data_IF_746354119320
#
_entry.id   IF_746354119320
#
_cell.length_a   1.000
_cell.length_b   1.000
_cell.length_c   1.000
_cell.angle_alpha   90.00
_cell.angle_beta   90.00
_cell.angle_gamma   90.00
#
_symmetry.space_group_name_H-M   'P 1'
#
loop_
_entity.id
_entity.type
_entity.pdbx_description
1 polymer ?
#
# COMPACT_ATOMS: atom_id res chain seq x y z
N UNK A 1 -16.70 26.26 -21.55
CA UNK A 1 -15.78 25.07 -21.13
C UNK A 1 -16.70 23.88 -20.89
N UNK A 2 -16.62 22.75 -21.99
CA UNK A 2 -17.63 21.70 -22.28
C UNK A 2 -17.40 20.37 -21.47
N UNK A 3 -17.12 20.64 -20.24
CA UNK A 3 -16.82 19.47 -19.42
C UNK A 3 -17.79 19.15 -18.28
N UNK A 4 -18.67 20.69 -17.75
CA UNK A 4 -19.66 19.85 -17.18
C UNK A 4 -20.66 20.85 -17.26
N UNK A 5 -21.86 20.68 -17.22
CA UNK A 5 -22.95 21.73 -17.04
C UNK A 5 -23.98 21.84 -15.93
N UNK A 6 -23.73 20.66 -15.66
CA UNK A 6 -24.45 20.04 -14.06
C UNK A 6 -24.34 20.72 -13.01
N UNK A 7 -23.74 21.43 -12.67
CA UNK A 7 -23.02 22.24 -11.65
C UNK A 7 -22.19 23.58 -12.04
N UNK A 8 -22.96 24.59 -11.02
CA UNK A 8 -23.08 25.77 -11.39
C UNK A 8 -22.50 26.46 -10.21
N UNK A 9 -21.32 27.49 -9.95
CA UNK A 9 -20.43 27.68 -8.76
C UNK A 9 -21.10 29.72 -8.48
N UNK A 10 -21.31 29.77 -7.83
CA UNK A 10 -22.05 31.21 -7.57
C UNK A 10 -20.71 31.75 -7.04
N UNK A 11 -20.04 32.84 -7.62
CA UNK A 11 -19.18 34.16 -6.77
C UNK A 11 -20.03 35.15 -6.23
N UNK A 12 -18.88 36.06 -6.03
CA UNK A 12 -18.86 37.47 -5.57
C UNK A 12 -17.98 38.55 -6.98
N UNK A 13 -18.07 39.77 -7.00
CA UNK A 13 -17.54 40.55 -8.20
C UNK A 13 -15.94 40.01 -7.98
N UNK A 14 -15.26 39.65 -6.81
CA UNK A 14 -14.33 38.89 -6.76
C UNK A 14 -13.84 37.88 -6.59
N UNK A 15 -14.57 36.89 -7.33
CA UNK A 15 -14.58 35.67 -7.75
C UNK A 15 -14.76 34.87 -6.32
N UNK A 16 -14.90 34.94 -4.74
CA UNK A 16 -14.88 34.04 -4.00
C UNK A 16 -16.15 33.50 -3.91
N UNK A 17 -16.32 31.85 -3.49
CA UNK A 17 -16.68 30.91 -4.10
C UNK A 17 -18.31 30.98 -2.99
N UNK A 18 -18.81 31.71 -3.35
CA UNK A 18 -20.49 31.62 -2.14
C UNK A 18 -21.03 30.60 -2.04
N UNK A 19 -21.13 29.84 -3.04
CA UNK A 19 -22.29 28.62 -3.32
C UNK A 19 -22.44 27.74 -4.31
N UNK A 20 -22.58 26.80 -4.49
CA UNK A 20 -23.33 26.03 -5.31
C UNK A 20 -24.71 25.82 -6.04
N UNK A 21 -24.90 25.60 -7.49
CA UNK A 21 -25.96 25.23 -7.64
C UNK A 21 -25.88 23.85 -8.30
N UNK A 22 -27.12 23.33 -8.94
CA UNK A 22 -27.38 22.67 -10.35
C UNK A 22 -27.86 23.00 -11.27
N UNK A 23 -27.93 23.19 -12.47
CA UNK A 23 -28.47 23.29 -13.83
C UNK A 23 -29.96 22.64 -13.45
N UNK A 24 -30.30 21.45 -13.04
CA UNK A 24 -31.41 21.47 -12.48
C UNK A 24 -32.22 22.21 -11.64
N UNK A 25 -32.11 22.67 -10.38
CA UNK A 25 -32.45 23.77 -10.05
C UNK A 25 -32.48 25.18 -10.63
N UNK A 26 -32.02 25.48 -11.44
CA UNK A 26 -32.08 26.42 -11.75
C UNK A 26 -33.46 26.33 -12.60
N UNK A 27 -33.72 25.46 -13.80
CA UNK A 27 -34.53 25.36 -14.33
C UNK A 27 -35.90 25.04 -13.68
N UNK A 28 -36.12 24.57 -12.06
CA UNK A 28 -37.19 24.52 -11.79
C UNK A 28 -37.86 25.91 -10.44
N UNK A 29 -36.92 27.02 -10.73
CA UNK A 29 -36.93 28.32 -9.88
C UNK A 29 -36.94 29.49 -11.20
N UNK A 30 -38.30 30.26 -11.05
CA UNK A 30 -38.37 31.28 -11.56
C UNK A 30 -37.40 31.97 -12.01
N UNK A 31 -37.18 33.01 -13.07
CA UNK A 31 -35.98 33.41 -13.75
C UNK A 31 -36.17 34.78 -12.56
N UNK A 32 -36.80 35.13 -11.80
CA UNK A 32 -37.19 36.40 -11.03
C UNK A 32 -36.55 35.97 -9.45
N UNK A 33 -36.33 34.74 -9.59
CA UNK A 33 -36.00 34.12 -7.97
C UNK A 33 -34.43 34.86 -8.01
N UNK A 34 -33.96 35.05 -6.52
CA UNK A 34 -32.56 35.20 -6.37
C UNK A 34 -32.10 33.80 -6.20
N UNK A 35 -30.84 33.73 -7.07
CA UNK A 35 -29.76 32.58 -6.63
C UNK A 35 -29.20 32.32 -5.56
N UNK A 36 -29.23 33.62 -4.70
CA UNK A 36 -28.81 33.33 -3.14
C UNK A 36 -29.89 32.20 -2.32
N UNK A 37 -31.17 31.82 -2.49
CA UNK A 37 -32.71 31.70 -2.00
C UNK A 37 -32.61 30.08 -1.95
N UNK A 38 -31.47 29.36 -3.17
CA UNK A 38 -31.78 28.41 -3.63
C UNK A 38 -30.24 27.92 -4.00
N UNK A 39 -29.04 28.37 -3.74
CA UNK A 39 -28.24 27.48 -3.95
C UNK A 39 -27.51 27.53 -2.51
N UNK A 40 -26.62 25.94 -2.32
CA UNK A 40 -25.92 25.57 -1.12
C UNK A 40 -24.75 26.26 -0.88
N UNK A 41 -24.73 27.22 0.59
CA UNK A 41 -23.56 27.97 0.75
C UNK A 41 -22.52 26.81 1.61
N UNK A 42 -23.11 25.49 1.78
CA UNK A 42 -21.67 24.81 2.38
C UNK A 42 -20.87 23.95 1.31
N UNK A 43 -19.96 24.56 0.85
CA UNK A 43 -19.23 24.24 -0.53
C UNK A 43 -18.09 23.06 -0.55
N UNK A 44 -18.03 22.03 -0.71
CA UNK A 44 -16.75 21.66 -0.37
C UNK A 44 -15.95 21.66 -1.39
N UNK A 45 -14.79 22.26 -1.18
CA UNK A 45 -13.58 22.82 -2.25
C UNK A 45 -12.41 22.29 -1.69
N UNK A 46 -11.68 22.17 -2.85
CA UNK A 46 -10.11 22.31 -2.71
C UNK A 46 -9.65 23.55 -2.95
N UNK A 47 -7.70 23.87 -2.13
CA UNK A 47 -6.86 24.76 -2.42
C UNK A 47 -6.24 24.23 -3.62
N UNK A 48 -5.67 25.55 -4.42
CA UNK A 48 -4.82 24.94 -5.45
C UNK A 48 -3.27 24.30 -4.58
N UNK A 49 -3.11 24.08 -3.47
CA UNK A 49 -1.99 23.95 -2.94
C UNK A 49 -2.12 22.68 -2.20
N UNK A 50 -3.47 22.33 -2.25
CA UNK A 50 -4.17 20.32 -1.69
C UNK A 50 -3.06 19.53 -2.86
N UNK A 51 -3.02 18.29 -1.78
CA UNK A 51 -2.44 17.46 -2.90
C UNK A 51 -3.53 16.76 -3.84
N UNK A 52 -3.02 16.64 -4.96
CA UNK A 52 -4.20 15.93 -5.90
C UNK A 52 -4.83 14.69 -5.36
N UNK A 53 -4.01 13.81 -4.71
CA UNK A 53 -4.67 12.23 -3.76
C UNK A 53 -5.99 12.93 -3.52
N UNK A 54 -5.82 13.92 -2.44
CA UNK A 54 -6.64 14.79 -1.83
C UNK A 54 -7.69 15.30 -2.11
N UNK A 55 -7.91 15.95 -3.72
CA UNK A 55 -9.01 16.28 -4.38
C UNK A 55 -9.70 14.99 -5.40
N UNK A 56 -8.94 14.62 -5.78
CA UNK A 56 -9.66 12.98 -6.20
C UNK A 56 -10.07 11.85 -5.42
N UNK A 57 -9.51 11.76 -3.69
CA UNK A 57 -10.31 11.38 -2.65
C UNK A 57 -11.71 12.19 -2.22
N UNK A 58 -12.04 13.54 -2.31
CA UNK A 58 -12.77 14.60 -1.97
C UNK A 58 -14.04 14.20 -2.84
N UNK A 59 -13.61 14.17 -4.05
CA UNK A 59 -14.66 13.88 -5.20
C UNK A 59 -15.31 12.11 -5.01
N UNK A 60 -14.46 11.41 -5.19
CA UNK A 60 -15.13 9.86 -5.06
C UNK A 60 -15.48 9.69 -3.76
N UNK A 61 -15.61 10.08 -2.41
CA UNK A 61 -15.82 10.44 -0.76
C UNK A 61 -17.12 10.85 -1.30
N UNK A 62 -17.63 11.96 -2.14
CA UNK A 62 -18.49 12.81 -2.03
C UNK A 62 -19.57 12.59 -3.37
N UNK A 63 -19.01 11.33 -3.97
CA UNK A 63 -19.99 11.21 -5.39
C UNK A 63 -20.07 12.38 -6.27
N UNK A 64 -18.92 13.45 -5.84
CA UNK A 64 -18.89 14.75 -7.20
C UNK A 64 -18.79 14.22 -8.49
N UNK A 65 -19.61 15.59 -9.28
CA UNK A 65 -18.86 15.33 -10.95
C UNK A 65 -17.86 16.26 -11.24
N UNK A 66 -17.70 17.20 -10.43
CA UNK A 66 -16.56 18.05 -10.47
C UNK A 66 -16.22 18.75 -8.76
N UNK A 67 -15.39 18.86 -8.73
CA UNK A 67 -15.12 19.79 -7.74
C UNK A 67 -14.13 21.22 -7.66
N UNK A 68 -14.74 22.61 -6.90
CA UNK A 68 -13.90 23.69 -7.33
C UNK A 68 -12.93 23.87 -6.45
N UNK A 69 -12.18 24.24 -7.47
CA UNK A 69 -10.53 25.08 -6.87
C UNK A 69 -10.80 26.47 -6.31
N UNK A 70 -9.92 26.49 -5.17
CA UNK A 70 -9.68 28.06 -4.47
C UNK A 70 -8.35 28.27 -4.55
N UNK A 71 -8.33 29.24 -4.20
CA UNK A 71 -6.93 30.02 -3.88
C UNK A 71 -6.66 29.76 -2.37
N UNK A 72 -5.97 31.14 -2.30
CA UNK A 72 -5.34 30.98 -0.37
C UNK A 72 -6.37 32.65 -0.15
N UNK A 73 -6.79 33.21 -0.35
CA UNK A 73 -7.64 33.77 -0.46
C UNK A 73 -9.49 33.54 -0.96
N UNK A 74 -9.54 32.08 -1.11
CA UNK A 74 -10.75 31.53 -1.24
C UNK A 74 -11.86 31.84 -2.67
N UNK A 75 -10.82 32.33 -3.63
CA UNK A 75 -11.71 32.52 -4.85
C UNK A 75 -11.45 31.77 -6.10
N UNK A 76 -12.93 31.12 -6.64
CA UNK A 76 -12.23 30.34 -7.41
C UNK A 76 -11.53 30.26 -8.91
N UNK A 77 -10.56 29.59 -9.06
CA UNK A 77 -9.43 29.31 -10.05
C UNK A 77 -9.87 28.47 -11.06
N UNK A 78 -10.86 27.65 -10.64
CA UNK A 78 -10.51 26.53 -11.76
C UNK A 78 -11.50 25.26 -10.89
N UNK A 79 -12.26 24.33 -11.66
CA UNK A 79 -12.58 22.91 -11.19
C UNK A 79 -11.43 21.67 -11.89
N UNK A 80 -12.01 20.85 -10.78
CA UNK A 80 -11.34 19.23 -10.93
C UNK A 80 -12.56 18.60 -11.71
N UNK A 81 -12.71 17.88 -12.51
CA UNK A 81 -13.84 16.91 -12.81
C UNK A 81 -13.38 15.96 -12.20
N UNK A 82 -14.66 14.55 -12.35
CA UNK A 82 -14.18 13.52 -11.94
C UNK A 82 -13.55 12.62 -12.98
N UNK A 83 -12.96 12.62 -14.30
CA UNK A 83 -12.59 12.26 -14.89
C UNK A 83 -11.10 12.32 -14.84
N UNK A 84 -10.52 13.55 -14.56
CA UNK A 84 -9.27 14.10 -14.26
C UNK A 84 -8.85 13.15 -12.80
N UNK A 85 -9.83 13.17 -11.54
CA UNK A 85 -9.69 12.55 -10.83
C UNK A 85 -9.29 10.96 -10.98
N UNK A 86 -10.03 10.17 -11.61
CA UNK A 86 -9.98 9.16 -12.19
C UNK A 86 -8.45 8.60 -12.76
N UNK A 87 -8.12 9.76 -13.62
CA UNK A 87 -6.67 9.49 -14.00
C UNK A 87 -5.52 9.90 -12.66
N UNK A 88 -5.94 10.30 -11.96
CA UNK A 88 -5.26 10.69 -10.68
C UNK A 88 -5.33 9.68 -9.98
N UNK A 89 -6.47 8.81 -9.77
CA UNK A 89 -6.25 7.70 -9.20
C UNK A 89 -5.83 6.74 -9.54
N UNK A 90 -5.85 6.53 -10.58
CA UNK A 90 -4.96 5.61 -11.25
C UNK A 90 -3.16 5.57 -11.40
N UNK A 91 -3.20 7.12 -11.72
CA UNK A 91 -1.37 6.96 -11.09
C UNK A 91 -1.00 6.81 -9.97
N UNK A 92 -1.32 7.21 -8.91
CA UNK A 92 -1.22 7.38 -7.43
C UNK A 92 -1.27 5.74 -7.29
N UNK A 93 -2.27 4.95 -7.59
CA UNK A 93 -2.38 3.02 -7.29
C UNK A 93 -1.08 2.61 -7.96
N UNK A 94 -0.74 3.07 -9.54
CA UNK A 94 0.06 2.91 -9.99
C UNK A 94 1.62 3.08 -9.40
N UNK A 95 1.90 4.31 -8.33
CA UNK A 95 3.06 4.50 -7.72
C UNK A 95 3.17 4.04 -5.95
N UNK A 96 1.86 3.82 -5.68
CA UNK A 96 2.06 2.67 -4.71
C UNK A 96 2.03 1.40 -5.20
N UNK A 97 1.85 0.80 -6.10
CA UNK A 97 2.19 -0.78 -6.69
C UNK A 97 3.78 -0.55 -6.34
N UNK A 98 4.49 0.24 -7.35
CA UNK A 98 5.80 0.76 -7.01
C UNK A 98 6.66 0.56 -6.04
N UNK A 99 6.31 1.86 -5.25
CA UNK A 99 6.88 1.84 -3.84
C UNK A 99 6.26 0.46 -2.87
N UNK A 100 5.36 -0.27 -3.06
CA UNK A 100 5.30 -2.03 -2.26
C UNK A 100 6.33 -2.60 -2.64
N UNK A 101 7.12 -2.70 -3.62
CA UNK A 101 7.56 -3.37 -4.23
C UNK A 101 9.16 -2.57 -4.05
N UNK A 102 9.52 -1.44 -3.50
CA UNK A 102 10.54 -0.99 -3.29
C UNK A 102 11.12 -0.47 -4.99
N UNK A 103 10.44 -0.12 -5.76
CA UNK A 103 11.04 0.67 -6.99
C UNK A 103 10.45 2.06 -7.24
N UNK A 104 11.55 2.89 -7.25
CA UNK A 104 11.59 3.95 -7.71
C UNK A 104 10.21 4.20 -8.92
N UNK A 105 9.12 5.34 -8.16
CA UNK A 105 8.31 5.44 -9.39
C UNK A 105 8.64 6.25 -10.25
N UNK A 106 7.81 5.71 -11.73
CA UNK A 106 8.34 6.51 -13.07
C UNK A 106 7.19 6.76 -13.89
N UNK A 107 6.52 7.66 -14.30
CA UNK A 107 5.04 8.42 -14.85
C UNK A 107 5.19 7.88 -15.68
N UNK A 108 6.26 7.08 -16.49
CA UNK A 108 6.59 6.74 -18.20
C UNK A 108 5.88 5.32 -18.05
N UNK A 109 4.94 5.34 -19.51
CA UNK A 109 4.47 3.80 -19.75
C UNK A 109 5.94 2.99 -19.83
N UNK A 110 5.69 1.51 -19.87
CA UNK A 110 6.57 0.52 -19.52
C UNK A 110 7.34 0.29 -20.70
N UNK A 111 6.31 0.22 -21.98
CA UNK A 111 7.39 0.32 -23.47
C UNK A 111 8.18 1.52 -23.65
N UNK A 112 7.69 2.96 -23.22
CA UNK A 112 8.09 3.91 -23.25
C UNK A 112 9.63 4.42 -22.10
N UNK A 113 9.75 3.63 -20.88
CA UNK A 113 10.79 3.40 -20.18
C UNK A 113 12.04 2.69 -20.93
N UNK A 114 13.41 3.33 -20.97
CA UNK A 114 14.34 3.00 -21.46
C UNK A 114 15.01 1.69 -20.03
N UNK A 115 15.56 0.89 -21.02
CA UNK A 115 16.64 -0.01 -19.96
C UNK A 115 17.02 0.76 -18.87
N UNK A 116 18.23 1.50 -19.08
CA UNK A 116 18.83 2.03 -18.29
C UNK A 116 18.03 2.91 -17.08
N UNK A 117 16.77 3.08 -17.32
CA UNK A 117 16.13 3.68 -16.30
C UNK A 117 15.02 2.85 -15.59
N UNK A 118 14.51 1.93 -16.31
CA UNK A 118 14.13 0.63 -15.55
C UNK A 118 14.90 0.25 -14.61
N UNK A 119 16.32 0.03 -15.00
CA UNK A 119 17.57 -0.59 -14.12
C UNK A 119 17.82 0.80 -13.01
N UNK A 120 17.97 1.44 -13.43
CA UNK A 120 18.18 2.78 -12.03
C UNK A 120 17.59 3.11 -11.34
N UNK A 121 15.41 2.43 -11.33
CA UNK A 121 14.66 2.88 -10.76
C UNK A 121 14.57 1.49 -9.41
N UNK A 122 15.16 -0.07 -9.96
CA UNK A 122 15.59 -0.96 -9.13
C UNK A 122 16.61 -1.11 -8.22
N UNK A 123 17.98 -1.04 -8.83
CA UNK A 123 19.49 -0.90 -8.35
C UNK A 123 19.82 0.01 -7.38
N UNK A 124 18.85 0.14 -6.74
CA UNK A 124 19.50 1.12 -5.40
C UNK A 124 18.43 -0.18 -4.26
N UNK A 125 17.38 -0.50 -4.49
CA UNK A 125 16.74 -1.36 -3.14
C UNK A 125 17.79 -2.85 -3.75
N UNK A 126 18.09 -3.52 -4.45
CA UNK A 126 19.10 -4.55 -4.80
C UNK A 126 20.04 -4.82 -3.96
N UNK A 127 20.75 -3.02 -4.43
CA UNK A 127 22.19 -3.15 -3.43
C UNK A 127 22.23 -3.39 -1.85
N UNK A 128 20.96 -2.51 -1.30
CA UNK A 128 20.94 -2.55 -0.36
C UNK A 128 20.18 -3.54 0.59
N UNK A 129 19.82 -4.46 -0.41
CA UNK A 129 19.30 -6.36 0.06
C UNK A 129 20.89 -6.93 0.19
N UNK A 130 21.85 -6.81 -0.88
CA UNK A 130 23.27 -7.29 -1.48
C UNK A 130 23.56 -7.15 0.06
N UNK A 131 23.70 -6.03 0.31
CA UNK A 131 24.42 -5.41 1.71
C UNK A 131 23.92 -5.91 2.90
N UNK A 132 22.61 -6.12 3.08
CA UNK A 132 22.19 -6.97 4.13
C UNK A 132 22.05 -8.88 4.04
N UNK A 133 21.87 -8.88 2.63
CA UNK A 133 22.67 -10.69 2.80
C UNK A 133 23.95 -10.90 3.48
N UNK A 134 24.93 -9.94 2.98
CA UNK A 134 26.37 -10.13 3.46
C UNK A 134 26.21 -9.97 5.43
N UNK A 135 25.11 -9.47 6.43
CA UNK A 135 25.08 -9.50 7.48
C UNK A 135 24.59 -11.11 7.81
N UNK A 136 23.98 -11.57 7.24
CA UNK A 136 23.02 -13.04 7.09
C UNK A 136 24.17 -14.18 6.75
N UNK A 137 25.32 -13.78 6.03
CA UNK A 137 26.03 -14.59 5.26
C UNK A 137 27.01 -14.77 6.89
N UNK A 138 27.50 -13.55 7.25
CA UNK A 138 28.53 -13.63 8.54
C UNK A 138 27.37 -14.63 10.00
N UNK A 139 26.26 -13.99 10.17
CA UNK A 139 25.91 -14.18 11.25
C UNK A 139 25.79 -16.29 10.44
N UNK A 140 25.45 -17.28 10.02
CA UNK A 140 25.22 -18.61 9.37
C UNK A 140 27.14 -18.67 9.45
N UNK A 141 28.07 -17.89 9.35
CA UNK A 141 29.60 -18.45 9.29
C UNK A 141 29.56 -18.52 10.77
N UNK A 142 28.77 -17.97 11.72
CA UNK A 142 29.60 -17.70 13.10
C UNK A 142 29.20 -18.59 14.05
N UNK A 143 28.00 -19.46 13.17
CA UNK A 143 27.16 -20.77 13.83
C UNK A 143 27.48 -21.93 12.91
N UNK A 144 28.72 -22.19 12.07
CA UNK A 144 29.43 -23.40 11.08
C UNK A 144 29.68 -24.59 11.91
N UNK A 145 30.70 -24.48 13.32
CA UNK A 145 30.85 -25.44 13.87
C UNK A 145 29.18 -26.13 14.75
N UNK A 146 28.20 -25.33 14.64
CA UNK A 146 26.79 -25.91 15.16
C UNK A 146 26.36 -26.35 13.91
N UNK A 147 26.20 -26.32 13.01
CA UNK A 147 25.56 -26.45 11.44
C UNK A 147 26.26 -27.57 11.35
N UNK A 148 27.71 -27.76 11.26
CA UNK A 148 28.46 -28.51 10.60
C UNK A 148 27.75 -30.12 11.44
N UNK A 149 27.90 -29.99 13.29
CA UNK A 149 27.16 -31.31 13.64
C UNK A 149 25.78 -31.47 13.03
N UNK A 150 24.90 -31.00 12.39
CA UNK A 150 23.57 -31.36 12.57
C UNK A 150 23.77 -30.56 10.51
N UNK A 151 24.48 -31.79 9.48
CA UNK A 151 24.22 -30.61 8.46
C UNK A 151 22.64 -30.48 7.95
N UNK A 152 21.97 -31.21 8.38
CA UNK A 152 20.31 -31.40 7.77
C UNK A 152 20.18 -30.32 7.72
N UNK A 153 20.24 -29.40 9.32
CA UNK A 153 19.27 -28.44 9.47
C UNK A 153 19.60 -26.85 8.45
N UNK A 154 21.10 -27.17 7.20
CA UNK A 154 21.01 -26.54 6.42
C UNK A 154 20.27 -26.97 5.19
N UNK A 155 20.08 -27.56 4.79
CA UNK A 155 19.01 -27.66 4.29
C UNK A 155 17.23 -26.87 4.46
N UNK A 156 17.05 -26.80 5.46
CA UNK A 156 16.08 -26.19 6.10
C UNK A 156 16.20 -24.45 5.76
N UNK A 157 17.05 -24.10 5.91
CA UNK A 157 17.70 -22.73 5.34
C UNK A 157 17.06 -21.73 4.43
N UNK A 158 17.10 -22.43 3.22
CA UNK A 158 16.11 -21.31 2.21
C UNK A 158 14.55 -21.35 2.45
N UNK A 159 14.35 -22.39 3.15
CA UNK A 159 12.79 -22.54 3.04
C UNK A 159 12.36 -21.83 4.37
N UNK A 160 13.08 -21.37 5.49
CA UNK A 160 13.00 -20.61 6.73
C UNK A 160 13.08 -18.86 6.21
N UNK A 161 14.00 -18.73 5.43
CA UNK A 161 14.39 -17.66 5.01
C UNK A 161 12.96 -16.98 3.71
N UNK A 162 12.45 -18.04 2.80
CA UNK A 162 11.64 -17.91 1.89
C UNK A 162 10.31 -17.80 2.33
N UNK A 163 10.10 -18.80 3.79
CA UNK A 163 8.68 -18.24 3.96
C UNK A 163 8.85 -16.89 5.46
N UNK A 164 9.60 -16.80 5.83
CA UNK A 164 10.00 -15.09 6.39
C UNK A 164 9.54 -13.98 5.50
N UNK A 165 10.67 -14.29 4.40
CA UNK A 165 10.50 -13.31 3.39
C UNK A 165 9.33 -12.57 2.90
N UNK A 166 8.05 -13.87 2.48
CA UNK A 166 7.27 -14.02 2.23
C UNK A 166 6.08 -13.37 3.25
N UNK A 167 6.06 -13.80 4.14
CA UNK A 167 5.45 -13.05 5.65
C UNK A 167 5.06 -11.96 5.46
N UNK A 168 6.46 -11.63 5.84
CA UNK A 168 6.84 -9.66 6.11
C UNK A 168 6.42 -8.79 4.85
N UNK A 169 6.41 -9.45 3.95
CA UNK A 169 6.41 -9.09 2.52
C UNK A 169 4.73 -8.58 2.39
N UNK A 170 4.01 -9.67 2.77
CA UNK A 170 2.42 -9.71 2.77
C UNK A 170 2.11 -8.86 4.12
N UNK A 171 2.64 -8.68 4.78
CA UNK A 171 2.49 -7.81 5.75
C UNK A 171 2.75 -6.44 5.63
N UNK A 172 3.85 -6.20 4.69
CA UNK A 172 4.21 -4.81 4.09
C UNK A 172 3.23 -4.63 3.53
N UNK A 173 2.80 -5.03 2.35
CA UNK A 173 1.80 -4.58 1.38
C UNK A 173 -0.04 -4.28 2.49
N UNK A 174 -0.42 -5.47 2.81
CA UNK A 174 -1.92 -4.82 3.47
C UNK A 174 -1.42 -3.80 4.50
N UNK A 175 -0.25 -3.59 5.05
CA UNK A 175 -0.31 -1.96 6.29
C UNK A 175 0.23 -0.72 5.12
N UNK A 176 0.63 -0.74 3.73
CA UNK A 176 0.98 0.31 3.02
C UNK A 176 -0.21 0.08 2.10
N UNK A 177 -1.00 -0.16 2.12
CA UNK A 177 -1.98 -0.56 1.23
C UNK A 177 -3.52 0.29 2.29
N UNK A 178 -3.28 0.02 3.42
CA UNK A 178 -4.29 0.76 4.56
C UNK A 178 -3.74 2.03 5.09
N UNK A 179 -2.34 2.43 4.67
CA UNK A 179 -2.21 3.93 5.07
C UNK A 179 -2.13 4.46 3.97
N UNK A 180 -2.43 4.16 2.26
CA UNK A 180 -2.70 4.81 1.06
C UNK A 180 -4.28 4.94 0.82
N UNK A 181 -5.11 4.06 1.99
CA UNK A 181 -6.31 4.17 2.11
C UNK A 181 -6.86 4.78 2.92
N UNK A 182 -5.72 5.78 3.81
CA UNK A 182 -6.14 6.36 5.44
C UNK A 182 -7.01 5.95 5.94
N UNK A 183 -6.75 4.08 5.84
CA UNK A 183 -7.92 3.29 7.19
C UNK A 183 -6.98 3.46 8.39
N UNK A 184 -5.80 3.83 8.54
CA UNK A 184 -4.78 3.78 9.88
C UNK A 184 -3.69 4.88 9.48
N UNK A 185 -3.34 5.54 10.66
CA UNK A 185 -2.27 7.08 11.06
C UNK A 185 -1.29 6.21 11.48
N UNK A 186 0.01 7.15 11.30
CA UNK A 186 1.23 6.80 12.09
C UNK A 186 1.07 6.88 13.19
N UNK A 187 -0.08 7.86 13.97
CA UNK A 187 -0.33 7.37 15.17
C UNK A 187 -0.96 5.94 16.19
N UNK A 188 -1.78 5.39 15.09
CA UNK A 188 -1.85 3.88 15.26
C UNK A 188 -0.86 2.49 15.21
N UNK A 189 0.43 3.04 14.94
CA UNK A 189 1.71 2.14 14.83
C UNK A 189 1.68 0.77 16.28
N UNK A 190 1.23 0.98 17.05
CA UNK A 190 1.53 0.26 18.04
C UNK A 190 0.08 -0.93 18.04
N UNK A 191 -0.85 -0.43 17.28
CA UNK A 191 -2.33 -1.17 17.49
C UNK A 191 -2.18 -2.03 16.04
N UNK A 192 -1.08 -1.67 15.00
CA UNK A 192 -0.82 -2.67 13.61
C UNK A 192 0.18 -3.82 14.37
N UNK A 193 1.26 -2.98 15.01
CA UNK A 193 2.11 -4.04 15.28
C UNK A 193 1.38 -5.05 16.04
N UNK A 194 0.84 -4.51 17.49
CA UNK A 194 0.08 -5.38 17.98
C UNK A 194 -0.71 -6.33 17.04
N UNK A 195 -1.53 -6.32 16.07
CA UNK A 195 -2.53 -7.04 14.77
C UNK A 195 -1.29 -7.85 14.10
N UNK A 196 -0.43 -7.07 13.37
CA UNK A 196 0.84 -8.21 12.86
C UNK A 196 1.58 -8.97 13.41
N UNK A 197 1.88 -8.84 14.66
CA UNK A 197 2.32 -10.03 15.89
C UNK A 197 1.59 -11.26 16.12
N UNK A 198 0.57 -10.90 16.36
CA UNK A 198 -0.79 -11.85 16.51
C UNK A 198 -1.19 -12.43 14.92
N UNK A 199 -1.01 -12.37 14.19
CA UNK A 199 -1.30 -12.11 12.90
C UNK A 199 -0.24 -13.32 12.54
N UNK A 200 0.93 -13.23 12.93
CA UNK A 200 2.35 -13.51 12.45
C UNK A 200 2.42 -15.10 13.49
N UNK A 201 1.64 -14.86 14.50
CA UNK A 201 1.93 -15.94 16.04
C UNK A 201 0.67 -16.99 14.99
N UNK A 202 -0.49 -16.44 14.75
CA UNK A 202 -1.35 -17.28 14.56
C UNK A 202 -0.46 -18.77 13.35
N UNK A 203 0.40 -17.82 12.34
CA UNK A 203 0.74 -18.19 10.69
C UNK A 203 1.51 -18.88 10.73
N UNK A 204 2.46 -18.62 11.70
CA UNK A 204 3.48 -19.45 12.52
C UNK A 204 3.23 -20.78 12.98
N UNK A 205 2.30 -20.86 14.17
CA UNK A 205 1.65 -21.88 14.60
C UNK A 205 1.18 -23.11 13.89
N UNK A 206 0.20 -22.27 12.50
CA UNK A 206 -0.03 -23.04 11.33
C UNK A 206 0.34 -23.39 10.42
N UNK A 207 1.67 -22.96 10.29
CA UNK A 207 2.93 -23.67 9.42
C UNK A 207 3.65 -24.61 10.26
N UNK A 208 3.78 -24.36 11.67
CA UNK A 208 4.63 -25.12 11.97
C UNK A 208 4.15 -26.88 12.45
N UNK A 209 2.80 -26.68 12.29
CA UNK A 209 1.66 -27.58 12.14
C UNK A 209 2.12 -28.70 10.83
N UNK A 210 1.55 -28.03 10.42
CA UNK A 210 1.82 -28.45 8.86
C UNK A 210 2.95 -28.66 8.40
N UNK A 211 4.28 -28.28 8.16
CA UNK A 211 5.86 -28.37 8.77
C UNK A 211 6.12 -29.50 9.13
N UNK A 212 5.53 -29.96 10.29
CA UNK A 212 5.79 -31.53 11.12
C UNK A 212 5.01 -32.38 10.32
N UNK A 213 3.86 -32.15 10.41
CA UNK A 213 3.36 -33.48 9.32
C UNK A 213 4.14 -33.60 7.96
N UNK A 214 4.23 -32.39 7.01
CA UNK A 214 5.02 -32.62 5.66
C UNK A 214 6.15 -33.20 6.11
N UNK A 215 7.02 -33.15 7.46
CA UNK A 215 8.52 -33.89 7.51
C UNK A 215 8.33 -34.38 7.76
N UNK A 216 7.17 -35.86 8.51
CA UNK A 216 6.87 -36.79 8.59
C UNK A 216 6.43 -37.94 7.60
N UNK A 217 5.30 -37.29 6.98
CA UNK A 217 4.96 -37.68 5.69
C UNK A 217 5.89 -37.99 4.24
N UNK A 218 6.54 -36.94 4.23
CA UNK A 218 7.24 -36.87 2.25
C UNK A 218 8.75 -36.60 3.00
N UNK A 219 9.43 -35.98 3.87
CA UNK A 219 10.55 -35.74 3.92
C UNK A 219 11.10 -37.42 4.15
N UNK A 220 10.45 -37.62 5.55
CA UNK A 220 10.91 -39.18 5.99
C UNK A 220 10.17 -40.40 5.01
N UNK A 221 9.39 -40.17 4.59
CA UNK A 221 8.68 -41.60 4.10
C UNK A 221 8.72 -41.46 2.97
N UNK A 222 8.48 -40.28 1.73
CA UNK A 222 8.29 -40.08 0.44
C UNK A 222 10.03 -40.13 -0.03
N UNK A 223 10.73 -39.38 0.45
CA UNK A 223 12.28 -38.93 0.47
C UNK A 223 12.95 -39.74 0.74
N UNK A 224 12.67 -40.42 1.62
CA UNK A 224 13.40 -41.60 2.74
C UNK A 224 14.88 -40.66 3.12
N UNK A 225 14.68 -39.22 4.04
CA UNK A 225 15.55 -38.81 4.44
C UNK A 225 16.17 -38.59 6.01
N UNK A 226 16.83 -40.27 6.29
CA UNK A 226 16.69 -40.83 7.86
C UNK A 226 17.45 -40.57 8.22
N UNK A 227 18.35 -38.45 8.22
CA UNK A 227 18.84 -37.88 9.27
C UNK A 227 17.73 -36.97 9.63
N UNK A 228 16.55 -36.97 9.23
CA UNK A 228 15.63 -36.31 9.89
C UNK A 228 14.52 -37.04 11.22
N UNK A 229 15.10 -36.85 12.39
CA UNK A 229 14.67 -37.41 13.58
C UNK A 229 13.74 -36.17 14.07
N UNK A 230 12.90 -36.83 15.15
CA UNK A 230 11.37 -35.97 15.24
C UNK A 230 12.30 -34.41 16.38
N UNK A 231 13.55 -34.72 16.76
CA UNK A 231 13.92 -33.70 17.26
C UNK A 231 14.18 -32.13 16.31
N UNK A 232 14.87 -33.36 15.24
CA UNK A 232 15.15 -31.52 14.09
C UNK A 232 13.94 -31.08 13.83
N UNK A 233 12.82 -32.48 13.41
CA UNK A 233 11.73 -32.00 12.95
C UNK A 233 10.90 -30.72 14.12
N UNK A 234 10.68 -31.46 15.70
CA UNK A 234 10.44 -30.15 16.37
C UNK A 234 10.84 -28.68 16.30
N UNK A 235 12.38 -28.73 16.68
CA UNK A 235 13.32 -27.70 16.27
C UNK A 235 12.99 -26.93 14.89
N UNK A 236 12.48 -27.41 14.02
CA UNK A 236 12.16 -26.54 12.51
C UNK A 236 11.24 -26.12 12.74
N UNK A 237 9.90 -26.52 13.83
CA UNK A 237 8.77 -26.29 13.64
C UNK A 237 8.58 -24.72 14.65
N UNK A 238 9.17 -25.48 15.83
CA UNK A 238 9.57 -24.30 16.56
C UNK A 238 10.46 -23.01 16.02
N UNK A 239 11.40 -22.91 15.08
CA UNK A 239 11.90 -22.02 14.60
C UNK A 239 10.93 -21.17 13.47
N UNK A 240 9.85 -21.91 13.24
CA UNK A 240 8.85 -21.26 12.10
C UNK A 240 7.71 -19.93 13.30
N UNK A 241 7.63 -20.62 13.99
CA UNK A 241 6.83 -19.95 15.08
C UNK A 241 7.77 -18.37 15.15
N UNK A 242 8.72 -18.96 15.84
CA UNK A 242 9.53 -17.87 16.29
C UNK A 242 10.39 -16.76 14.88
N UNK A 243 10.06 -17.13 13.65
CA UNK A 243 11.21 -16.26 12.43
C UNK A 243 9.49 -15.57 12.43
N UNK A 244 7.96 -16.00 12.08
CA UNK A 244 7.00 -15.16 11.69
C UNK A 244 6.63 -14.47 12.65
N UNK A 245 6.05 -14.97 13.82
CA UNK A 245 6.64 -13.94 15.11
C UNK A 245 7.38 -12.77 15.48
N UNK A 246 8.34 -13.12 14.52
CA UNK A 246 9.74 -11.49 14.98
C UNK A 246 9.68 -11.04 13.23
N UNK A 247 9.09 -11.19 12.48
CA UNK A 247 9.05 -10.99 11.07
C UNK A 247 7.96 -10.06 10.67
N UNK A 248 6.90 -9.60 11.50
CA UNK A 248 6.19 -8.43 11.27
C UNK A 248 6.65 -6.35 10.37
#
# INVERSE_FOLDING_TARGET
DKETIYTCYVTDASRHLLGVTTVKELLLHDQDDRIETFMETNVIYVNTLSDQEEAATQLSKYDFLALPVVDLEERLVGIITVDDAMDVIQEENTEDIQKMNAIVPTERTYLKTGVLATWKSRIPWLLLLMVSATFTGSIITSFEDKLASMIILTSFIPMLMDTGGNSGGQASVTVIRALSLNEINMRDIFKVIWKELRVGLLCGSSLAAINFVKVLLVDRLMLGMTGVTLKVDLVISLTLICLLYTSP
#
